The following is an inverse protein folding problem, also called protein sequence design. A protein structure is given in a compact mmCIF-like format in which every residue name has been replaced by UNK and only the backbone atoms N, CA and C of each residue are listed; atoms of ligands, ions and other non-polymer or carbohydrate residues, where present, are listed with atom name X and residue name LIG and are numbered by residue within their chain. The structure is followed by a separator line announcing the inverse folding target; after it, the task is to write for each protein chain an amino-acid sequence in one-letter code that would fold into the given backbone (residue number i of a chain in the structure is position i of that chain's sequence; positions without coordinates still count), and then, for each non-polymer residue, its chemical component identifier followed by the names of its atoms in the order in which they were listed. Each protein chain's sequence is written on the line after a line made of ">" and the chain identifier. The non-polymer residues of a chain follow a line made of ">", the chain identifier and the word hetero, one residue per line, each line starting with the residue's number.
data_IF_977215177317
#
_entry.id   IF_977215177317
#
_cell.length_a   1.000
_cell.length_b   1.000
_cell.length_c   1.000
_cell.angle_alpha   90.00
_cell.angle_beta   90.00
_cell.angle_gamma   90.00
#
_symmetry.space_group_name_H-M   'P 1'
#
loop_
_entity.id
_entity.type
_entity.pdbx_description
1 polymer ?
#
# COMPACT_ATOMS: atom_id res chain seq x y z
N UNK A 1 -22.53 8.84 -0.44
CA UNK A 1 -21.70 8.96 -1.63
C UNK A 1 -20.63 8.34 -1.54
N UNK A 2 -20.39 6.69 -2.60
CA UNK A 2 -19.81 6.00 -2.86
C UNK A 2 -18.34 6.44 -3.73
N UNK A 3 -17.36 6.51 -3.30
CA UNK A 3 -15.89 6.71 -4.15
C UNK A 3 -16.35 5.85 -5.88
N UNK A 4 -16.20 6.58 -6.32
CA UNK A 4 -15.88 5.70 -8.05
C UNK A 4 -15.39 5.03 -8.23
N UNK A 5 -15.74 3.77 -8.60
CA UNK A 5 -14.72 2.43 -8.38
C UNK A 5 -13.71 3.06 -9.28
N UNK A 6 -12.62 2.65 -8.65
CA UNK A 6 -11.07 2.98 -10.02
C UNK A 6 -11.51 2.04 -11.09
N UNK A 7 -10.97 2.97 -12.01
CA UNK A 7 -11.17 1.96 -13.42
C UNK A 7 -10.12 1.36 -13.58
N UNK A 8 -9.86 -0.30 -13.42
CA UNK A 8 -8.75 -0.86 -14.19
C UNK A 8 -7.27 -0.45 -12.86
N UNK A 9 -7.38 -0.86 -11.62
CA UNK A 9 -6.21 -0.95 -11.09
C UNK A 9 -5.28 0.37 -10.60
N UNK A 10 -5.87 1.32 -11.13
CA UNK A 10 -5.39 2.57 -10.70
C UNK A 10 -6.59 3.23 -9.91
N UNK A 11 -5.80 3.92 -8.46
CA UNK A 11 -7.51 4.47 -7.47
C UNK A 11 -7.15 5.91 -8.37
N UNK A 12 -8.49 6.29 -8.14
CA UNK A 12 -8.76 7.82 -8.00
C UNK A 12 -7.95 8.42 -7.09
N UNK A 13 -7.82 9.96 -7.38
CA UNK A 13 -7.04 10.82 -6.29
C UNK A 13 -7.30 10.75 -4.71
N UNK A 14 -8.43 10.19 -4.14
CA UNK A 14 -9.25 10.21 -3.15
C UNK A 14 -9.08 9.18 -2.43
N UNK A 15 -8.93 8.22 -3.28
CA UNK A 15 -8.15 6.76 -2.68
C UNK A 15 -6.83 6.19 -2.42
N UNK A 16 -6.24 7.43 -3.92
CA UNK A 16 -4.70 7.45 -3.58
C UNK A 16 -4.45 8.00 -2.25
N UNK A 17 -5.09 8.99 -2.16
CA UNK A 17 -4.83 9.85 -0.36
C UNK A 17 -5.32 8.80 0.40
N UNK A 18 -6.04 8.50 0.59
CA UNK A 18 -6.30 7.61 1.56
C UNK A 18 -5.60 6.20 1.82
N UNK A 19 -5.05 5.62 0.34
CA UNK A 19 -3.91 4.46 0.30
C UNK A 19 -3.07 4.38 1.06
N UNK A 20 -2.05 6.39 0.69
CA UNK A 20 -1.37 6.76 1.68
C UNK A 20 -1.42 7.21 2.98
N UNK A 21 -2.62 7.68 3.17
CA UNK A 21 -2.61 7.64 4.73
C UNK A 21 -2.67 6.31 5.83
N UNK A 22 -2.87 5.62 4.82
CA UNK A 22 -2.75 4.37 5.56
C UNK A 22 -1.73 3.51 6.01
N UNK A 23 -1.07 3.60 4.65
CA UNK A 23 1.00 3.77 5.08
C UNK A 23 1.57 4.65 5.58
N UNK A 24 1.43 5.96 5.70
CA UNK A 24 1.88 6.81 6.22
C UNK A 24 1.58 6.98 8.07
N UNK A 25 0.55 6.65 8.06
CA UNK A 25 -0.11 6.53 9.84
C UNK A 25 -0.07 5.10 10.30
N UNK A 26 0.44 4.19 9.24
CA UNK A 26 0.83 2.44 9.96
C UNK A 26 1.63 2.29 11.20
N UNK A 27 1.77 1.81 12.31
CA UNK A 27 2.47 1.57 12.78
C UNK A 27 3.70 0.17 12.56
N UNK A 28 3.06 -0.13 11.78
CA UNK A 28 4.03 -1.59 11.28
C UNK A 28 5.73 -1.20 10.38
N UNK A 29 6.47 -2.21 10.93
CA UNK A 29 7.71 -1.68 10.43
C UNK A 29 8.10 -0.17 11.41
N UNK A 30 7.73 0.63 12.19
CA UNK A 30 7.74 1.94 12.66
C UNK A 30 7.35 2.69 11.39
N UNK A 31 6.76 2.61 10.31
CA UNK A 31 6.74 3.72 8.75
C UNK A 31 5.82 4.78 9.45
N UNK A 32 4.85 5.05 10.93
CA UNK A 32 4.28 6.35 11.02
C UNK A 32 5.51 7.10 11.63
N UNK A 33 6.39 6.77 12.57
CA UNK A 33 7.96 7.55 12.95
C UNK A 33 8.78 8.12 11.81
N UNK A 34 8.64 7.75 10.62
CA UNK A 34 9.56 8.13 9.27
C UNK A 34 8.76 8.29 8.08
N UNK A 35 7.39 8.85 8.68
CA UNK A 35 6.30 9.02 7.40
C UNK A 35 6.94 10.38 6.41
N UNK A 36 7.17 11.06 7.33
CA UNK A 36 8.25 12.00 6.31
C UNK A 36 9.50 12.15 5.24
N UNK A 37 10.32 10.71 5.94
CA UNK A 37 11.27 10.37 5.20
C UNK A 37 10.91 9.75 3.31
N UNK A 38 9.35 9.12 3.51
CA UNK A 38 9.54 8.52 2.14
C UNK A 38 8.17 8.72 1.69
N UNK A 39 7.53 8.77 0.26
CA UNK A 39 6.65 9.03 -0.45
C UNK A 39 6.41 7.56 -0.83
N UNK A 40 4.80 7.50 -0.71
CA UNK A 40 4.06 6.32 -1.62
C UNK A 40 3.52 6.59 -2.67
N UNK A 41 4.13 5.81 -3.90
CA UNK A 41 4.28 5.49 -5.17
C UNK A 41 3.43 4.31 -5.81
N UNK A 42 3.78 4.51 -7.07
CA UNK A 42 2.97 3.33 -7.68
C UNK A 42 1.54 2.40 -7.21
N UNK A 43 0.90 3.19 -6.62
CA UNK A 43 -0.18 2.91 -5.89
C UNK A 43 -1.03 2.22 -6.95
N UNK A 44 -1.65 0.45 -6.65
CA UNK A 44 -2.09 -0.21 -7.26
C UNK A 44 -3.46 -0.85 -6.58
N UNK A 45 -4.15 -0.45 -6.97
CA UNK A 45 -5.73 -1.68 -6.66
C UNK A 45 -5.99 -2.73 -7.11
N UNK A 46 -6.64 -3.93 -6.27
CA UNK A 46 -6.64 -4.68 -7.53
C UNK A 46 -8.08 -4.98 -7.53
N UNK A 47 -7.37 -5.53 -9.25
CA UNK A 47 -8.56 -5.63 -9.95
C UNK A 47 -9.57 -6.89 -9.78
N UNK A 48 -8.93 -7.68 -9.44
CA UNK A 48 -9.97 -9.04 -8.70
C UNK A 48 -10.29 -8.47 -7.01
N UNK A 49 -9.61 -8.01 -6.28
CA UNK A 49 -10.84 -7.69 -5.20
C UNK A 49 -10.23 -5.85 -4.82
N UNK A 50 -11.26 -4.79 -5.18
CA UNK A 50 -10.91 -3.95 -4.76
C UNK A 50 -10.82 -3.65 -3.61
N UNK A 51 -11.30 -4.06 -2.44
CA UNK A 51 -10.66 -4.26 -0.85
C UNK A 51 -8.60 -4.24 -0.62
N UNK A 52 -8.17 -4.57 -1.88
CA UNK A 52 -6.72 -4.38 -1.81
C UNK A 52 -6.01 -3.34 -2.56
N UNK A 53 -4.66 -3.23 -1.86
CA UNK A 53 -3.91 -2.45 -2.58
C UNK A 53 -2.67 -2.28 -2.49
N UNK A 54 -1.71 -2.33 -3.36
CA UNK A 54 0.12 -2.13 -3.30
C UNK A 54 0.45 -0.40 -3.41
N UNK A 55 1.40 0.12 -2.13
CA UNK A 55 2.02 0.95 -2.30
C UNK A 55 3.55 0.71 -2.75
N UNK A 56 4.35 1.34 -3.51
CA UNK A 56 5.68 1.12 -2.82
C UNK A 56 6.34 2.80 -2.45
N UNK A 57 7.17 2.14 -1.65
CA UNK A 57 7.92 3.27 -0.41
C UNK A 57 9.27 3.87 -1.69
N UNK A 58 9.33 5.07 -1.71
CA UNK A 58 10.37 5.59 -2.53
C UNK A 58 10.99 6.84 -1.32
N UNK A 59 12.22 6.62 -0.94
CA UNK A 59 12.85 7.90 -0.38
C UNK A 59 12.56 8.70 -0.97
N UNK A 60 12.04 9.90 0.12
CA UNK A 60 12.45 11.38 -0.63
C UNK A 60 14.00 11.89 -0.46
N UNK A 61 14.49 12.74 -1.86
CA UNK A 61 15.65 13.20 -1.82
C UNK A 61 16.53 13.28 -0.99
N UNK A 62 16.41 13.88 0.41
CA UNK A 62 17.02 14.14 1.46
C UNK A 62 17.43 12.80 2.09
N UNK A 63 16.68 11.34 2.08
CA UNK A 63 16.81 10.57 2.77
C UNK A 63 17.03 9.39 1.81
N UNK A 64 17.44 9.51 0.83
CA UNK A 64 17.53 8.38 0.18
C UNK A 64 19.26 7.21 0.96
N UNK A 65 20.01 7.91 1.37
CA UNK A 65 20.56 7.29 1.82
C UNK A 65 20.51 6.68 3.47
N UNK A 66 19.13 6.59 3.75
CA UNK A 66 19.13 6.61 4.85
C UNK A 66 17.36 5.38 5.45
N UNK A 67 16.97 5.55 3.79
CA UNK A 67 15.48 4.91 3.74
C UNK A 67 15.87 4.15 2.95
N UNK A 68 15.84 2.55 3.46
CA UNK A 68 15.57 1.48 2.19
C UNK A 68 13.92 1.52 1.64
N UNK A 69 14.37 1.59 0.51
CA UNK A 69 13.45 1.48 -0.19
C UNK A 69 12.25 -0.12 0.03
N UNK A 70 11.09 -0.35 -0.10
CA UNK A 70 10.49 -1.21 -0.23
C UNK A 70 8.40 -0.94 -0.55
N UNK A 71 7.93 -2.00 -0.33
CA UNK A 71 6.33 -1.68 -0.46
C UNK A 71 5.47 -2.22 0.52
N UNK A 72 4.13 -2.16 0.49
CA UNK A 72 2.87 -2.16 1.47
C UNK A 72 2.04 -2.74 0.58
N UNK A 73 1.27 -3.57 1.76
CA UNK A 73 0.16 -3.97 0.61
C UNK A 73 -1.37 -3.25 2.40
N UNK A 74 -2.55 -2.94 1.94
CA UNK A 74 -3.47 -2.54 2.08
C UNK A 74 -4.44 -2.76 2.03
N UNK A 75 -5.84 -2.56 3.17
CA UNK A 75 -6.82 -3.30 3.03
C UNK A 75 -7.66 -2.62 3.47
N UNK A 76 -8.81 -2.35 2.58
CA UNK A 76 -9.87 -1.79 2.84
C UNK A 76 -10.53 -2.53 4.22
N UNK A 77 -11.46 -1.62 4.85
CA UNK A 77 -12.11 -2.20 5.76
C UNK A 77 -13.66 -1.51 5.60
N UNK A 78 -15.44 -1.38 5.39
CA UNK A 78 -15.94 -0.28 5.66
C UNK A 78 -16.11 0.47 6.49
N UNK A 79 -15.70 -0.22 7.74
CA UNK A 79 -15.64 0.50 9.23
C UNK A 79 -14.37 1.71 9.26
N UNK A 80 -13.19 1.40 8.99
CA UNK A 80 -12.06 1.83 9.10
C UNK A 80 -11.19 2.64 7.98
N UNK A 81 -11.73 2.66 6.61
CA UNK A 81 -11.22 3.04 5.49
C UNK A 81 -9.80 1.54 5.09
N UNK A 82 -8.74 2.45 4.66
CA UNK A 82 -7.99 1.49 4.00
C UNK A 82 -7.20 2.12 5.32
N UNK A 83 -6.42 0.43 5.55
CA UNK A 83 -5.29 0.22 6.73
C UNK A 83 -3.85 -0.80 5.77
N UNK A 84 -2.98 -0.45 6.27
CA UNK A 84 -1.67 -1.41 5.99
C UNK A 84 -2.08 -2.61 6.75
N UNK A 85 -1.84 -3.54 6.22
CA UNK A 85 -2.00 -4.93 6.71
C UNK A 85 -0.33 -5.65 6.55
N UNK A 86 0.55 -5.31 5.90
CA UNK A 86 1.98 -5.52 5.56
C UNK A 86 2.94 -4.91 4.58
N UNK A 87 3.83 -4.77 5.53
CA UNK A 87 4.87 -3.88 4.52
C UNK A 87 6.34 -4.30 4.87
N UNK A 88 7.29 -4.37 3.52
CA UNK A 88 8.58 -4.58 4.01
C UNK A 88 9.46 -4.41 2.42
N UNK A 89 9.97 -5.02 2.69
CA UNK A 89 11.21 -5.48 1.20
C UNK A 89 10.93 -6.96 0.38
N UNK A 90 10.41 -7.72 0.63
CA UNK A 90 10.18 -9.06 1.25
C UNK A 90 9.12 -9.68 2.02
N UNK A 91 8.34 -10.44 0.76
CA UNK A 91 7.11 -11.54 1.56
C UNK A 91 6.21 -10.37 1.85
N UNK A 92 5.67 -9.58 1.19
CA UNK A 92 4.75 -8.40 2.00
C UNK A 92 3.80 -9.40 1.41
N UNK A 93 2.68 -9.28 2.65
CA UNK A 93 1.29 -10.03 2.17
C UNK A 93 1.10 -11.35 1.72
N UNK A 94 2.43 -12.15 2.22
CA UNK A 94 2.14 -13.71 2.04
C UNK A 94 1.39 -14.04 3.56
N UNK A 95 0.70 -15.12 3.06
CA UNK A 95 0.04 -15.69 4.30
C UNK A 95 -1.39 -14.76 4.21
N UNK A 96 -0.99 -13.71 4.61
CA UNK A 96 -2.72 -12.39 4.46
C UNK A 96 -3.30 -12.03 3.25
N UNK A 97 -2.71 -12.23 1.88
CA UNK A 97 -3.48 -11.92 1.40
C UNK A 97 -3.49 -13.23 0.29
N UNK A 98 -4.87 -13.26 -0.15
CA UNK A 98 -4.97 -14.24 -1.12
C UNK A 98 -4.45 -14.47 -2.35
N UNK A 99 -4.08 -15.82 -2.81
CA UNK A 99 -3.53 -16.11 -3.97
C UNK A 99 -3.38 -15.14 -5.13
N UNK A 100 -4.91 -14.88 -5.41
CA UNK A 100 -5.16 -14.60 -6.45
C UNK A 100 -5.09 -12.70 -6.21
N UNK A 101 -5.48 -12.28 -5.75
CA UNK A 101 -4.94 -10.93 -5.49
C UNK A 101 -3.63 -10.54 -4.99
N UNK A 102 -2.46 -11.42 -4.67
CA UNK A 102 -1.29 -11.64 -4.64
C UNK A 102 -0.56 -11.32 -6.74
N UNK A 103 -1.19 -12.29 -6.97
CA UNK A 103 -0.70 -12.46 -8.61
C UNK A 103 -1.24 -11.09 -9.13
N UNK A 104 -2.62 -10.65 -8.98
CA UNK A 104 -2.65 -9.24 -9.31
C UNK A 104 -2.05 -8.02 -9.39
N UNK A 105 -1.48 -8.18 -8.13
CA UNK A 105 -0.65 -6.76 -7.59
C UNK A 105 0.57 -7.10 -7.53
N UNK A 106 1.52 -8.08 -8.04
CA UNK A 106 2.44 -8.75 -8.60
C UNK A 106 3.27 -8.71 -7.10
N UNK A 107 2.78 -9.04 -6.15
CA UNK A 107 3.41 -9.66 -4.69
C UNK A 107 4.07 -10.39 -5.07
N UNK A 108 5.49 -10.79 -4.53
CA UNK A 108 5.90 -12.11 -5.05
C UNK A 108 6.57 -12.78 -3.28
N UNK A 109 6.29 -13.91 -2.91
CA UNK A 109 6.21 -14.36 -2.02
C UNK A 109 7.18 -15.70 -2.16
N UNK A 110 8.46 -15.78 -1.44
CA UNK A 110 9.38 -16.64 -1.54
C UNK A 110 9.38 -18.00 -0.95
#
# INVERSE_FOLDING_TARGET
>A
MRPARSRHGKPDADEAVSITKAFKTTKLAGLNKIACQFDVKGIRVSTVNPSYARGNFVPKPTYRDRFQAGYGVAKYRRSTGWKAISVGSADVGCGEVPKTVRKDLKLTCH
#
